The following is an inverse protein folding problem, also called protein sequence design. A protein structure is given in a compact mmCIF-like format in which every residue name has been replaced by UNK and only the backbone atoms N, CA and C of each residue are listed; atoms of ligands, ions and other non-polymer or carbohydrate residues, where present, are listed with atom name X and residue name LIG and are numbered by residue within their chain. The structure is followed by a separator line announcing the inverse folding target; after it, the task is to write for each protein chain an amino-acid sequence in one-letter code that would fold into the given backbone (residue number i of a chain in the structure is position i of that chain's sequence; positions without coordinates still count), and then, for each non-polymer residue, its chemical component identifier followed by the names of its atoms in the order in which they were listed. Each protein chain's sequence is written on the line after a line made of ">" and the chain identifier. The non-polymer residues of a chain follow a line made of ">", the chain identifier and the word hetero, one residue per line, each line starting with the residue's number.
data_IF_846415147749
#
_entry.id   IF_846415147749
#
_cell.length_a   1.000
_cell.length_b   1.000
_cell.length_c   1.000
_cell.angle_alpha   90.00
_cell.angle_beta   90.00
_cell.angle_gamma   90.00
#
_symmetry.space_group_name_H-M   'P 1'
#
loop_
_entity.id
_entity.type
_entity.pdbx_description
1 polymer ?
#
# COMPACT_ATOMS: atom_id res chain seq x y z
N UNK A 1 -27.47 -11.08 -0.51
CA UNK A 1 -26.98 -10.12 -1.62
C UNK A 1 -25.63 -9.22 -1.24
N UNK A 2 -24.62 -10.07 -1.46
CA UNK A 2 -23.50 -8.83 -1.79
C UNK A 2 -22.66 -8.30 -0.25
N UNK A 3 -21.38 -8.73 -0.16
CA UNK A 3 -20.10 -7.50 -0.19
C UNK A 3 -19.39 -8.42 -0.38
N UNK A 4 -19.18 -8.38 -2.22
CA UNK A 4 -17.70 -8.90 -2.82
C UNK A 4 -16.32 -8.63 -2.46
N UNK A 5 -15.62 -9.97 -2.50
CA UNK A 5 -13.97 -9.95 -2.40
C UNK A 5 -14.21 -8.91 -2.97
N UNK A 6 -13.58 -7.61 -2.81
CA UNK A 6 -13.39 -6.11 -2.96
C UNK A 6 -11.82 -6.90 -3.37
N UNK A 7 -11.25 -6.65 -4.76
CA UNK A 7 -10.08 -7.12 -4.90
C UNK A 7 -8.87 -5.60 -4.46
N UNK A 8 -8.49 -5.71 -3.76
CA UNK A 8 -7.22 -4.82 -3.38
C UNK A 8 -5.96 -5.08 -3.01
N UNK A 9 -4.92 -3.91 -3.34
CA UNK A 9 -3.42 -4.48 -3.42
C UNK A 9 -2.96 -3.77 -1.87
N UNK A 10 -1.59 -4.45 -1.35
CA UNK A 10 -1.53 -4.04 -0.59
C UNK A 10 -0.21 -3.51 -1.09
N UNK A 11 0.65 -2.30 0.04
CA UNK A 11 2.04 -2.23 -0.25
C UNK A 11 2.38 -2.49 1.03
N UNK A 12 3.67 -3.54 1.38
CA UNK A 12 4.32 -3.67 2.57
C UNK A 12 5.54 -2.96 2.74
N UNK A 13 5.70 -2.17 3.65
CA UNK A 13 7.02 -1.68 4.48
C UNK A 13 8.34 -2.44 4.94
N UNK A 14 9.54 -2.04 5.24
CA UNK A 14 10.17 -2.55 6.14
C UNK A 14 10.50 -1.85 6.72
N UNK A 15 10.07 -0.43 7.08
CA UNK A 15 10.52 0.58 8.47
C UNK A 15 8.86 0.76 8.21
N UNK A 16 8.19 1.82 9.45
CA UNK A 16 7.40 2.52 9.41
C UNK A 16 7.32 4.03 9.08
N UNK A 17 8.92 4.69 8.59
CA UNK A 17 9.22 5.78 7.95
C UNK A 17 8.64 5.74 6.89
N UNK A 18 9.35 4.53 6.09
CA UNK A 18 8.87 4.31 4.59
C UNK A 18 7.07 4.56 4.38
N UNK A 19 6.45 3.76 5.14
CA UNK A 19 5.51 3.84 5.11
C UNK A 19 4.48 5.19 5.34
N UNK A 20 4.62 5.99 6.16
CA UNK A 20 4.69 7.32 6.44
C UNK A 20 4.79 8.10 4.79
N UNK A 21 6.06 7.76 4.82
CA UNK A 21 6.54 8.57 3.22
C UNK A 21 5.84 8.07 2.38
N UNK A 22 5.46 6.83 2.09
CA UNK A 22 4.34 6.40 0.60
C UNK A 22 3.28 7.06 1.18
N UNK A 23 2.43 7.46 2.11
CA UNK A 23 1.28 7.56 2.77
C UNK A 23 1.06 9.12 1.90
N UNK A 24 2.20 10.02 2.26
CA UNK A 24 2.05 11.14 2.19
C UNK A 24 2.71 11.58 0.82
N UNK A 25 3.33 11.15 0.26
CA UNK A 25 3.61 11.26 -1.55
C UNK A 25 1.71 10.85 -2.55
N UNK A 26 1.51 10.16 -1.86
CA UNK A 26 0.47 9.33 -2.41
C UNK A 26 -0.77 10.02 -1.91
N UNK A 27 -0.85 10.61 -1.07
CA UNK A 27 -1.88 11.47 -0.48
C UNK A 27 -1.81 12.67 -1.16
N UNK A 28 -0.53 13.59 -1.70
CA UNK A 28 -0.46 14.56 -2.69
C UNK A 28 -0.67 14.40 -3.63
N UNK A 29 -0.38 12.52 -4.52
CA UNK A 29 -0.70 12.77 -5.52
C UNK A 29 -2.22 12.35 -5.71
N UNK A 30 -2.83 12.78 -5.00
CA UNK A 30 -4.98 12.42 -4.50
C UNK A 30 -4.97 11.21 -4.70
N UNK A 31 -4.30 10.02 -4.72
CA UNK A 31 -4.17 8.75 -4.70
C UNK A 31 -5.66 8.36 -3.57
N UNK A 32 -6.28 7.61 -3.27
CA UNK A 32 -7.18 7.31 -2.34
C UNK A 32 -6.34 5.86 -1.80
N UNK A 33 -5.79 6.32 -0.59
CA UNK A 33 -5.01 5.29 -0.18
C UNK A 33 -5.92 4.58 1.68
N UNK A 34 -5.56 3.54 1.71
CA UNK A 34 -5.48 3.60 4.00
C UNK A 34 -4.19 3.01 4.16
N UNK A 35 -3.84 3.33 5.14
CA UNK A 35 -2.77 2.74 6.16
C UNK A 35 -3.48 1.83 7.15
N UNK A 36 -3.57 0.61 6.70
CA UNK A 36 -4.18 -0.43 8.12
C UNK A 36 -3.06 -1.53 8.55
N UNK A 37 -3.07 -1.59 9.31
CA UNK A 37 -2.13 -2.95 9.97
C UNK A 37 -1.92 -4.17 9.16
N UNK A 38 -0.56 -4.11 9.27
CA UNK A 38 -0.31 -5.88 8.41
C UNK A 38 -1.02 -6.69 8.61
N UNK A 39 -2.38 -7.43 7.93
CA UNK A 39 -2.79 -8.78 7.98
C UNK A 39 -2.00 -9.89 8.39
N UNK A 40 -2.79 -10.36 9.52
CA UNK A 40 -1.93 -11.42 10.25
C UNK A 40 -1.27 -12.39 9.72
N UNK A 41 -1.70 -12.93 8.83
CA UNK A 41 -1.61 -13.68 7.65
C UNK A 41 0.07 -13.54 6.75
N UNK A 42 0.31 -12.18 7.17
CA UNK A 42 1.54 -11.12 6.36
C UNK A 42 2.74 -11.06 7.55
N UNK A 43 3.92 -11.72 7.20
CA UNK A 43 4.70 -11.16 8.13
C UNK A 43 5.54 -10.17 7.85
N UNK A 44 5.49 -9.15 7.72
CA UNK A 44 5.74 -8.12 7.77
C UNK A 44 7.01 -6.84 8.91
N UNK A 45 8.34 -6.92 8.46
CA UNK A 45 8.85 -6.38 9.60
C UNK A 45 7.81 -4.56 11.06
N UNK A 46 7.72 -3.90 10.17
CA UNK A 46 7.02 -2.56 10.46
C UNK A 46 5.56 -2.89 11.04
N UNK A 47 4.54 -3.65 10.82
CA UNK A 47 3.40 -3.53 11.69
C UNK A 47 2.30 -3.09 11.10
N UNK A 48 2.66 -1.94 9.63
CA UNK A 48 2.15 -1.31 8.94
C UNK A 48 2.05 -1.40 7.71
N UNK A 49 1.01 -1.24 6.55
CA UNK A 49 0.85 -1.58 5.28
C UNK A 49 -0.46 -0.68 4.67
N UNK A 50 0.18 -0.84 3.13
CA UNK A 50 -0.65 0.55 2.67
C UNK A 50 -1.85 -0.40 1.91
N UNK A 51 -3.15 -0.24 1.80
CA UNK A 51 -3.73 -0.69 1.09
C UNK A 51 -4.77 -0.01 -0.21
N UNK A 52 -4.77 0.11 -1.51
CA UNK A 52 -5.27 0.87 -2.02
C UNK A 52 -6.18 -0.42 -3.28
N UNK A 53 -6.63 0.58 -4.10
CA UNK A 53 -7.43 -0.28 -5.34
C UNK A 53 -6.71 -0.95 -5.92
N UNK A 54 -7.06 -2.45 -6.25
CA UNK A 54 -6.37 -2.31 -7.82
C UNK A 54 -5.95 -1.99 -9.34
N UNK A 55 -6.68 -1.15 -9.58
CA UNK A 55 -6.76 -0.66 -11.09
C UNK A 55 -5.85 0.21 -10.57
N UNK A 56 -5.28 1.35 -9.55
CA UNK A 56 -4.49 1.94 -9.48
C UNK A 56 -3.40 1.32 -9.21
N UNK A 57 -2.87 0.16 -9.27
CA UNK A 57 -1.81 -0.66 -8.77
C UNK A 57 -0.60 0.19 -9.02
N UNK A 58 -0.55 0.39 -10.97
CA UNK A 58 0.42 1.06 -11.51
C UNK A 58 1.03 2.37 -11.36
N UNK A 59 -0.10 2.79 -11.17
CA UNK A 59 0.18 4.68 -10.67
C UNK A 59 0.62 4.38 -9.43
N UNK A 60 0.15 3.98 -8.13
CA UNK A 60 1.05 3.74 -6.80
C UNK A 60 2.27 3.22 -6.95
N UNK A 61 2.31 1.90 -7.89
CA UNK A 61 4.34 2.00 -8.12
C UNK A 61 4.77 3.04 -8.91
N UNK A 62 4.54 3.72 -10.11
CA UNK A 62 5.61 4.77 -10.67
C UNK A 62 5.38 5.86 -9.48
N UNK A 63 4.35 6.55 -8.97
CA UNK A 63 4.63 7.63 -7.94
C UNK A 63 5.78 7.09 -6.68
N UNK A 64 5.58 5.85 -6.54
CA UNK A 64 6.59 5.46 -4.88
C UNK A 64 7.97 5.52 -5.84
N UNK A 65 8.22 4.93 -6.80
CA UNK A 65 9.69 5.12 -7.18
C UNK A 65 9.92 6.40 -7.84
N UNK A 66 9.10 6.77 -8.56
CA UNK A 66 9.59 8.45 -8.66
C UNK A 66 10.12 9.14 -7.12
N UNK A 67 9.41 9.17 -6.15
CA UNK A 67 9.94 9.69 -4.96
C UNK A 67 10.82 9.14 -4.29
N UNK A 68 11.52 7.87 -4.92
CA UNK A 68 12.15 7.29 -3.93
C UNK A 68 12.01 6.70 -2.47
N UNK A 69 10.65 6.24 -2.66
CA UNK A 69 9.63 5.83 -1.76
C UNK A 69 10.55 3.97 -1.51
N UNK A 70 11.05 3.31 -0.35
CA UNK A 70 11.14 2.22 0.03
C UNK A 70 10.40 1.42 0.05
N UNK A 71 10.01 0.13 -0.26
CA UNK A 71 9.09 -1.04 -0.17
C UNK A 71 9.66 -1.87 -0.34
N UNK A 72 8.43 -2.52 0.43
CA UNK A 72 9.25 -4.36 0.69
C UNK A 72 8.57 -5.62 0.01
N UNK A 73 7.56 -5.37 -0.45
CA UNK A 73 6.90 -5.86 -1.84
C UNK A 73 5.54 -5.04 -1.90
N UNK A 74 4.82 -5.15 -3.12
CA UNK A 74 3.42 -4.84 -3.63
C UNK A 74 2.70 -6.21 -3.50
N UNK A 75 1.41 -6.52 -3.07
CA UNK A 75 1.01 -7.85 -3.07
C UNK A 75 -0.64 -7.33 -3.32
N UNK A 76 -1.05 -8.14 -4.51
CA UNK A 76 -2.24 -8.32 -4.71
C UNK A 76 -3.21 -9.43 -4.07
N UNK A 77 -4.03 -8.82 -3.36
CA UNK A 77 -5.04 -9.61 -2.68
C UNK A 77 -6.46 -9.88 -3.25
N UNK A 78 -6.94 -11.00 -4.20
CA UNK A 78 -8.28 -11.69 -5.07
C UNK A 78 -9.24 -12.12 -3.87
#
# INVERSE_FOLDING_TARGET
>A
MIKKNSDYGIVLFETTQSAIKAEKVLIQAEIKIKMIPVPRHISANCGVSIRFDLPIAGRIKSILDENNVQYSAIRSLI
#
